data_IF_053586304431
#
_entry.id   IF_053586304431
#
_cell.length_a   1.000
_cell.length_b   1.000
_cell.length_c   1.000
_cell.angle_alpha   90.00
_cell.angle_beta   90.00
_cell.angle_gamma   90.00
#
_symmetry.space_group_name_H-M   'P 1'
#
loop_
_entity.id
_entity.type
_entity.pdbx_description
1 polymer ?
#
# COMPACT_ATOMS: atom_id res chain seq x y z
N UNK A 1 -2.18 0.39 42.30
CA UNK A 1 -3.44 0.83 42.23
C UNK A 1 -3.38 2.56 41.63
N UNK A 2 -3.43 2.77 40.38
CA UNK A 2 -3.37 4.28 39.77
C UNK A 2 -4.09 3.83 38.73
N UNK A 3 -4.70 4.97 38.24
CA UNK A 3 -5.97 5.03 38.03
C UNK A 3 -6.00 5.05 36.20
N UNK A 4 -7.06 3.85 35.87
CA UNK A 4 -7.47 4.15 34.24
C UNK A 4 -8.24 5.28 34.04
N UNK A 5 -7.93 6.06 32.94
CA UNK A 5 -8.60 7.43 32.82
C UNK A 5 -8.34 7.69 31.12
N UNK A 6 -9.12 7.37 30.03
CA UNK A 6 -9.74 7.73 29.41
C UNK A 6 -8.65 8.42 28.45
N UNK A 7 -8.46 7.60 27.61
CA UNK A 7 -8.70 7.45 25.74
C UNK A 7 -9.48 8.32 25.31
N UNK A 8 -9.54 9.44 25.17
CA UNK A 8 -10.71 10.62 24.64
C UNK A 8 -10.70 10.15 23.00
N UNK A 9 -11.50 9.31 22.02
CA UNK A 9 -11.04 9.36 20.92
C UNK A 9 -11.71 10.82 20.00
N UNK A 10 -10.88 12.17 20.08
CA UNK A 10 -11.50 13.20 19.40
C UNK A 10 -11.03 12.61 18.12
N UNK A 11 -11.92 12.76 16.93
CA UNK A 11 -11.54 13.04 15.86
C UNK A 11 -13.24 13.53 16.00
N UNK A 12 -12.97 15.06 15.11
CA UNK A 12 -14.69 15.62 15.18
C UNK A 12 -15.11 15.47 13.74
N UNK A 13 -16.88 15.16 14.27
CA UNK A 13 -17.49 15.35 13.32
C UNK A 13 -18.65 16.38 13.45
N UNK A 14 -18.68 17.38 12.92
CA UNK A 14 -19.54 18.38 13.39
C UNK A 14 -21.47 17.86 12.86
N UNK A 15 -21.90 18.71 14.10
CA UNK A 15 -23.49 18.78 14.13
C UNK A 15 -24.48 17.81 13.81
N UNK A 16 -25.14 17.44 14.58
CA UNK A 16 -26.75 16.75 14.51
C UNK A 16 -26.64 16.18 15.86
N UNK A 17 -27.64 16.13 16.58
CA UNK A 17 -28.14 15.93 17.99
C UNK A 17 -29.41 14.87 17.65
N UNK A 18 -28.81 13.92 17.85
CA UNK A 18 -29.66 12.54 18.03
C UNK A 18 -29.46 11.41 18.34
N UNK A 19 -29.52 10.87 19.38
CA UNK A 19 -29.32 9.34 19.80
C UNK A 19 -27.89 8.57 19.93
N UNK A 20 -27.38 7.71 21.24
CA UNK A 20 -26.60 6.61 20.59
C UNK A 20 -26.76 5.76 20.01
N UNK A 21 -26.66 5.75 18.61
CA UNK A 21 -26.50 4.22 17.82
C UNK A 21 -25.28 3.57 18.20
N UNK A 22 -25.70 2.38 19.24
CA UNK A 22 -24.16 1.67 19.18
C UNK A 22 -24.06 0.94 17.84
N UNK A 23 -23.91 1.34 16.85
CA UNK A 23 -22.78 0.82 15.58
C UNK A 23 -21.95 0.46 16.19
N UNK A 24 -22.06 -0.94 16.81
CA UNK A 24 -20.51 -1.28 16.52
C UNK A 24 -20.06 -1.73 15.08
N UNK A 25 -19.12 -1.52 15.11
CA UNK A 25 -17.95 -1.83 13.09
C UNK A 25 -18.45 -2.86 13.39
N UNK A 26 -18.76 -3.81 12.25
CA UNK A 26 -19.03 -4.96 11.57
C UNK A 26 -17.71 -5.54 12.01
N UNK A 27 -16.20 -5.13 11.89
CA UNK A 27 -14.81 -5.85 11.68
C UNK A 27 -14.71 -5.92 13.34
N UNK A 28 -15.14 -5.71 14.38
CA UNK A 28 -14.97 -5.58 15.69
C UNK A 28 -14.64 -6.69 15.94
N UNK A 29 -15.60 -7.81 15.70
CA UNK A 29 -15.25 -9.35 16.22
C UNK A 29 -14.31 -9.69 15.70
N UNK A 30 -13.83 -9.59 14.60
CA UNK A 30 -12.72 -10.13 13.79
C UNK A 30 -11.23 -9.85 14.14
N UNK A 31 -11.49 -8.36 14.33
CA UNK A 31 -10.28 -7.73 14.74
C UNK A 31 -9.79 -8.47 16.19
N UNK A 32 -11.04 -8.52 17.07
CA UNK A 32 -10.62 -8.82 18.21
C UNK A 32 -10.22 -10.77 18.38
N UNK A 33 -10.36 -11.12 16.85
CA UNK A 33 -9.96 -12.76 17.18
C UNK A 33 -8.68 -12.60 16.85
N UNK A 34 -8.03 -11.62 15.79
CA UNK A 34 -6.75 -11.35 15.06
C UNK A 34 -5.58 -11.16 16.67
N UNK A 35 -6.47 -10.09 17.19
CA UNK A 35 -5.77 -9.17 17.79
C UNK A 35 -5.35 -10.01 19.44
N UNK A 36 -6.27 -11.62 19.41
CA UNK A 36 -5.39 -12.25 20.67
C UNK A 36 -5.22 -13.20 19.88
N UNK A 37 -4.77 -13.54 18.71
CA UNK A 37 -4.05 -14.49 18.13
C UNK A 37 -2.79 -14.07 18.43
N UNK A 38 -2.69 -12.35 18.18
CA UNK A 38 -1.25 -11.89 17.67
C UNK A 38 -0.79 -11.38 19.25
N UNK A 39 -1.11 -11.17 19.91
CA UNK A 39 -1.08 -11.05 21.73
C UNK A 39 0.21 -11.59 21.70
N UNK A 40 0.68 -13.06 21.81
CA UNK A 40 2.25 -13.93 21.64
C UNK A 40 2.75 -13.10 21.08
N UNK A 41 2.58 -12.08 19.78
CA UNK A 41 3.70 -11.09 19.34
C UNK A 41 4.27 -10.29 19.82
N UNK A 42 3.83 -9.91 21.21
CA UNK A 42 4.24 -9.03 21.51
C UNK A 42 4.36 -9.19 23.35
N UNK A 43 4.44 -10.67 23.20
CA UNK A 43 5.30 -11.12 24.65
C UNK A 43 6.57 -10.75 24.60
N UNK A 44 7.16 -10.04 25.58
CA UNK A 44 8.49 -9.78 25.94
C UNK A 44 8.78 -8.57 25.53
N UNK A 45 8.26 -7.92 24.60
CA UNK A 45 7.88 -6.26 24.33
C UNK A 45 7.67 -5.07 25.97
N UNK A 46 7.74 -3.69 24.96
CA UNK A 46 7.48 -3.07 26.21
C UNK A 46 5.75 -3.13 25.92
N UNK A 47 4.78 -3.21 25.16
CA UNK A 47 3.23 -3.38 24.92
C UNK A 47 2.68 -4.71 25.25
N UNK A 48 3.86 -5.75 25.92
CA UNK A 48 2.89 -6.96 26.43
C UNK A 48 1.87 -6.77 27.44
N UNK A 49 1.54 -5.37 27.74
CA UNK A 49 0.40 -5.56 28.79
C UNK A 49 -0.46 -4.56 27.89
N UNK A 50 -0.64 -4.69 27.23
CA UNK A 50 -1.92 -3.99 26.10
C UNK A 50 -2.51 -5.21 25.57
N UNK A 51 -4.01 -4.56 26.32
CA UNK A 51 -5.28 -5.78 26.16
C UNK A 51 -5.36 -6.30 24.63
N UNK A 52 -5.78 -7.40 24.08
CA UNK A 52 -6.48 -7.27 22.94
C UNK A 52 -7.27 -6.43 22.31
N UNK A 53 -8.33 -6.39 23.63
CA UNK A 53 -9.23 -5.15 22.43
C UNK A 53 -8.91 -4.22 22.28
N UNK A 54 -7.79 -3.35 23.03
CA UNK A 54 -6.94 -2.05 22.29
C UNK A 54 -6.57 -1.87 21.31
N UNK A 55 -5.50 -3.39 21.15
CA UNK A 55 -4.93 -3.49 19.83
C UNK A 55 -6.19 -4.01 18.72
N UNK A 56 -6.84 -4.18 18.56
CA UNK A 56 -8.43 -4.86 17.98
C UNK A 56 -8.94 -3.07 17.51
N UNK A 57 -9.45 -2.31 18.60
CA UNK A 57 -9.33 -1.00 18.14
C UNK A 57 -9.03 0.08 17.06
N UNK A 58 -7.38 0.05 18.03
CA UNK A 58 -6.68 0.72 16.89
C UNK A 58 -6.76 0.24 15.29
N UNK A 59 -6.69 -1.31 15.33
CA UNK A 59 -6.77 -1.70 14.17
C UNK A 59 -8.22 -1.22 13.15
N UNK A 60 -9.76 -1.30 14.18
CA UNK A 60 -10.67 -0.73 13.22
C UNK A 60 -10.46 0.85 13.17
N UNK A 61 -10.10 1.51 13.80
CA UNK A 61 -9.68 2.97 13.86
C UNK A 61 -8.95 2.77 12.52
N UNK A 62 -7.81 2.39 12.21
CA UNK A 62 -7.00 2.20 11.24
C UNK A 62 -7.51 2.21 9.93
N UNK A 63 -8.62 1.00 9.92
CA UNK A 63 -9.56 0.91 8.98
C UNK A 63 -10.44 1.74 8.38
N UNK A 64 -10.84 3.00 9.37
CA UNK A 64 -11.46 4.23 9.09
C UNK A 64 -11.12 5.24 8.55
N UNK A 65 -9.43 4.94 8.69
CA UNK A 65 -8.69 6.28 8.16
C UNK A 65 -8.79 6.34 6.65
N UNK A 66 -8.22 7.24 5.94
CA UNK A 66 -8.20 7.85 4.56
C UNK A 66 -6.49 8.01 3.97
N UNK A 67 -5.93 8.28 4.68
CA UNK A 67 -4.39 8.56 4.36
C UNK A 67 -3.68 7.25 3.74
N UNK A 68 -2.31 7.26 4.32
CA UNK A 68 -1.66 6.31 3.81
C UNK A 68 -1.65 5.19 5.65
N UNK A 69 -1.92 4.01 5.55
CA UNK A 69 -1.65 2.74 6.27
C UNK A 69 -0.21 3.12 7.11
N UNK A 70 0.96 2.68 6.16
CA UNK A 70 1.91 3.09 6.83
C UNK A 70 2.32 4.56 8.03
N UNK A 71 1.87 5.59 7.46
CA UNK A 71 1.58 6.98 8.53
C UNK A 71 0.57 6.45 9.30
N UNK A 72 -0.34 6.34 9.44
CA UNK A 72 -1.31 5.73 10.01
C UNK A 72 -1.08 4.97 11.38
N UNK A 73 0.10 3.86 10.85
CA UNK A 73 -0.10 2.95 11.77
C UNK A 73 1.57 3.44 12.57
N UNK A 74 2.59 4.23 11.63
CA UNK A 74 3.64 4.73 12.58
C UNK A 74 3.13 5.57 13.87
N UNK A 75 1.83 6.64 13.69
CA UNK A 75 1.63 7.69 14.35
C UNK A 75 0.20 6.76 14.86
N UNK A 76 -0.10 5.90 14.68
CA UNK A 76 -1.10 5.35 16.19
C UNK A 76 0.31 4.44 17.17
N UNK A 77 1.14 3.80 16.50
CA UNK A 77 2.43 3.33 17.63
C UNK A 77 2.60 4.28 18.43
N UNK A 78 3.07 5.39 17.83
CA UNK A 78 3.42 6.81 18.70
C UNK A 78 2.63 7.13 19.32
N UNK A 79 1.59 6.68 19.54
CA UNK A 79 0.23 7.12 20.02
C UNK A 79 0.19 6.16 21.69
N UNK A 80 0.68 4.69 21.29
CA UNK A 80 0.41 3.73 22.42
C UNK A 80 0.87 4.64 23.50
N UNK A 81 0.49 4.86 24.90
CA UNK A 81 1.38 4.98 25.89
C UNK A 81 2.03 3.47 26.38
N UNK A 82 3.07 3.35 26.50
CA UNK A 82 3.95 2.36 26.93
C UNK A 82 4.90 2.86 27.78
N UNK A 83 5.93 1.87 28.67
CA UNK A 83 7.23 2.25 29.00
C UNK A 83 7.96 2.09 27.87
N UNK A 84 8.92 3.01 28.30
CA UNK A 84 10.25 2.71 27.11
C UNK A 84 11.09 1.71 26.71
N UNK A 85 11.10 1.50 25.61
CA UNK A 85 11.51 0.12 25.01
C UNK A 85 12.84 0.06 23.98
N UNK A 86 13.01 -1.41 23.63
CA UNK A 86 13.93 -0.73 22.42
C UNK A 86 13.36 -0.76 20.75
N UNK A 87 13.66 -0.24 19.64
CA UNK A 87 13.24 0.37 18.48
C UNK A 87 12.71 -0.91 17.70
N UNK A 88 13.11 -2.13 18.19
CA UNK A 88 12.37 -3.23 17.39
C UNK A 88 10.77 -3.50 18.39
N UNK A 89 10.66 -3.25 19.28
CA UNK A 89 9.35 -3.71 20.05
C UNK A 89 8.55 -2.52 19.08
N UNK A 90 8.92 -1.78 18.72
CA UNK A 90 7.89 -0.52 17.95
C UNK A 90 7.32 -0.92 16.73
N UNK A 91 8.81 -2.30 16.06
CA UNK A 91 8.80 -2.58 14.84
C UNK A 91 7.56 -3.72 14.53
N UNK A 92 7.69 -4.55 16.09
CA UNK A 92 6.76 -5.66 16.51
C UNK A 92 5.61 -5.45 16.29
N UNK A 93 5.38 -4.15 16.99
CA UNK A 93 3.63 -3.31 17.16
C UNK A 93 3.21 -3.11 15.53
N UNK A 94 4.17 -2.45 14.78
CA UNK A 94 3.73 -1.94 13.77
C UNK A 94 3.30 -3.06 12.71
N UNK A 95 3.99 -4.51 12.54
CA UNK A 95 4.21 -5.54 11.91
C UNK A 95 2.51 -5.91 11.90
N UNK A 96 2.19 -5.96 13.76
CA UNK A 96 0.84 -6.45 13.93
C UNK A 96 -0.27 -5.47 13.48
N UNK A 97 0.25 -4.63 13.62
CA UNK A 97 -1.06 -3.52 13.39
C UNK A 97 -1.22 -3.38 11.75
N UNK A 98 -0.15 -3.75 11.00
CA UNK A 98 0.03 -3.71 9.51
C UNK A 98 -0.63 -4.99 8.62
N UNK A 99 -0.65 -6.29 9.53
CA UNK A 99 -1.43 -7.55 9.24
C UNK A 99 -2.22 -7.35 9.77
N UNK A 100 -3.11 -6.82 11.05
CA UNK A 100 -4.25 -7.07 11.40
C UNK A 100 -5.25 -6.04 10.16
N UNK A 101 -4.78 -4.66 9.98
CA UNK A 101 -5.33 -4.29 8.58
C UNK A 101 -5.37 -4.72 7.47
N UNK A 102 -4.21 -5.65 6.72
CA UNK A 102 -4.73 -6.01 5.81
C UNK A 102 -5.47 -7.62 6.06
N UNK A 103 -5.76 -7.99 7.17
CA UNK A 103 -6.83 -8.83 7.11
C UNK A 103 -8.01 -8.57 7.71
N UNK A 104 -8.29 -7.42 8.07
CA UNK A 104 -9.93 -7.01 8.58
C UNK A 104 -10.18 -5.73 7.23
N UNK A 105 -9.20 -4.95 6.96
CA UNK A 105 -10.11 -4.21 6.06
C UNK A 105 -8.72 -4.39 4.72
N UNK A 106 -8.94 -5.09 3.66
CA UNK A 106 -7.32 -5.60 2.56
C UNK A 106 -7.76 -4.26 1.75
N UNK A 107 -8.92 -3.94 1.69
CA UNK A 107 -9.22 -2.36 1.08
C UNK A 107 -8.11 -1.21 1.40
N UNK A 108 -8.16 -1.63 2.34
CA UNK A 108 -7.14 -0.05 2.73
C UNK A 108 -5.74 -0.33 2.32
N UNK A 109 -5.15 -1.51 2.37
CA UNK A 109 -4.13 -1.83 2.21
C UNK A 109 -3.91 -1.72 0.91
N UNK A 110 -4.68 -2.25 -0.43
CA UNK A 110 -5.06 -1.84 -1.64
C UNK A 110 -4.98 -0.44 -1.87
N UNK A 111 -5.51 0.23 -1.48
CA UNK A 111 -5.63 2.06 -1.90
C UNK A 111 -4.34 2.61 -1.24
N UNK A 112 -3.46 1.94 -0.51
CA UNK A 112 -2.30 2.46 0.47
C UNK A 112 -1.45 2.14 -1.17
N UNK A 113 -1.27 0.72 -1.13
CA UNK A 113 -0.58 0.40 -2.58
C UNK A 113 -0.78 1.04 -3.92
N UNK A 114 -2.12 1.17 -4.48
CA UNK A 114 -2.17 2.35 -4.80
C UNK A 114 -1.74 3.41 -5.16
N UNK A 115 -1.70 4.14 -4.15
CA UNK A 115 -1.28 5.60 -4.06
C UNK A 115 0.24 5.53 -3.90
N UNK A 116 0.78 4.52 -3.70
CA UNK A 116 1.97 4.20 -3.59
C UNK A 116 2.61 4.02 -5.12
N UNK A 117 2.02 3.42 -5.60
CA UNK A 117 1.95 3.59 -6.90
C UNK A 117 2.06 4.56 -7.83
N UNK A 118 0.62 4.99 -7.68
CA UNK A 118 0.63 6.81 -8.44
C UNK A 118 1.78 7.36 -7.66
N UNK A 119 2.22 7.87 -6.68
CA UNK A 119 3.39 8.35 -6.35
C UNK A 119 4.62 7.79 -7.01
N UNK A 120 5.21 6.62 -7.19
CA UNK A 120 6.24 5.92 -7.75
C UNK A 120 6.28 6.49 -9.54
N UNK A 121 5.05 6.33 -9.82
CA UNK A 121 4.64 6.80 -11.49
C UNK A 121 5.03 8.07 -11.34
N UNK A 122 4.90 9.05 -10.67
CA UNK A 122 4.80 10.41 -10.58
C UNK A 122 5.79 11.31 -10.64
N UNK A 123 6.64 10.55 -9.42
CA UNK A 123 8.39 10.57 -8.94
C UNK A 123 8.92 10.30 -10.62
N UNK A 124 8.68 9.78 -11.08
CA UNK A 124 9.61 9.18 -12.08
C UNK A 124 9.05 10.10 -13.39
N UNK A 125 7.73 10.45 -13.70
CA UNK A 125 7.59 11.71 -15.22
C UNK A 125 7.89 12.71 -14.38
N UNK A 126 8.48 13.34 -13.17
CA UNK A 126 9.01 14.86 -12.96
C UNK A 126 10.69 14.31 -13.07
N UNK A 127 11.34 13.33 -12.97
CA UNK A 127 12.70 12.89 -13.19
C UNK A 127 13.03 12.65 -14.02
N UNK A 128 12.26 12.47 -15.42
CA UNK A 128 12.76 12.29 -16.49
C UNK A 128 11.79 11.57 -17.86
N UNK A 129 10.70 11.42 -17.03
CA UNK A 129 9.94 10.32 -17.97
C UNK A 129 8.96 11.62 -18.88
N UNK A 130 8.58 12.98 -18.66
CA UNK A 130 8.11 13.90 -19.22
C UNK A 130 6.95 13.87 -19.76
N UNK A 131 6.03 12.78 -19.79
CA UNK A 131 4.83 12.16 -20.31
C UNK A 131 3.90 11.70 -19.11
N UNK A 132 3.00 12.95 -18.64
CA UNK A 132 2.04 13.02 -17.48
C UNK A 132 1.30 11.10 -18.11
N UNK A 133 0.80 10.76 -17.39
CA UNK A 133 -0.44 9.33 -17.37
C UNK A 133 -1.20 10.15 -16.63
N UNK A 134 -2.92 10.59 -17.02
CA UNK A 134 -4.03 10.89 -16.21
C UNK A 134 -3.78 9.97 -14.76
N UNK A 135 -4.39 10.32 -13.68
CA UNK A 135 -3.67 8.94 -12.25
C UNK A 135 -5.01 8.26 -12.50
N UNK A 136 -6.30 8.55 -13.15
CA UNK A 136 -7.36 7.80 -13.42
C UNK A 136 -6.72 6.47 -14.71
N UNK A 137 -6.46 6.54 -15.43
CA UNK A 137 -5.55 5.86 -16.35
C UNK A 137 -4.45 5.18 -16.34
N UNK A 138 -4.03 5.59 -15.14
CA UNK A 138 -2.63 4.77 -14.70
C UNK A 138 -3.20 4.23 -13.72
N UNK A 139 -4.11 4.51 -13.02
CA UNK A 139 -4.35 2.66 -12.26
C UNK A 139 -4.82 1.63 -12.95
N UNK A 140 -6.09 2.08 -13.99
CA UNK A 140 -6.33 0.79 -15.08
C UNK A 140 -4.93 0.69 -15.60
N UNK A 141 -4.03 1.47 -16.17
CA UNK A 141 -3.13 1.08 -16.79
C UNK A 141 -2.16 -0.10 -16.01
N UNK A 142 -1.98 0.29 -14.80
CA UNK A 142 -1.33 -0.50 -13.83
C UNK A 142 -2.08 -2.09 -13.46
N UNK A 143 -3.13 -1.52 -13.48
CA UNK A 143 -4.08 -3.07 -13.34
C UNK A 143 -3.65 -3.88 -14.38
N UNK A 144 -4.17 -3.66 -15.61
CA UNK A 144 -4.06 -4.36 -17.09
C UNK A 144 -2.72 -4.68 -17.12
N UNK A 145 -1.70 -4.36 -16.91
CA UNK A 145 -0.45 -4.68 -16.42
C UNK A 145 0.08 -5.53 -15.66
N UNK A 146 -0.29 -5.51 -14.65
CA UNK A 146 -0.89 -7.07 -13.88
C UNK A 146 -1.36 -7.92 -14.52
N UNK A 147 -2.52 -8.11 -15.01
CA UNK A 147 -3.48 -9.29 -15.52
C UNK A 147 -2.04 -9.38 -16.80
N UNK A 148 -1.25 -8.60 -17.63
CA UNK A 148 -0.81 -8.88 -18.67
C UNK A 148 0.43 -9.57 -18.27
N UNK A 149 1.05 -9.61 -17.49
CA UNK A 149 2.14 -10.49 -16.53
C UNK A 149 1.40 -11.59 -16.28
N UNK A 150 0.27 -11.66 -15.87
CA UNK A 150 -0.30 -13.02 -14.98
C UNK A 150 -0.87 -14.04 -16.46
N UNK A 151 -0.85 -13.76 -17.51
CA UNK A 151 -1.15 -13.88 -18.88
C UNK A 151 0.52 -14.14 -19.94
N UNK A 152 1.13 -13.51 -19.84
CA UNK A 152 2.52 -13.65 -20.46
C UNK A 152 3.43 -13.26 -19.98
N UNK A 153 4.42 -12.24 -20.75
CA UNK A 153 5.83 -11.50 -20.52
C UNK A 153 6.09 -10.45 -20.14
N UNK A 154 6.71 -9.96 -19.73
CA UNK A 154 7.29 -8.51 -19.40
C UNK A 154 7.00 -7.22 -20.33
N UNK A 155 7.57 -8.32 -21.29
CA UNK A 155 7.34 -7.50 -22.86
C UNK A 155 5.85 -6.87 -23.09
N UNK A 156 5.15 -8.11 -23.08
CA UNK A 156 3.45 -7.99 -23.51
C UNK A 156 2.67 -6.92 -22.22
N UNK A 157 3.20 -6.93 -21.18
CA UNK A 157 2.85 -5.94 -20.17
C UNK A 157 3.83 -4.48 -20.45
N UNK A 158 4.92 -4.62 -21.34
CA UNK A 158 4.90 -3.11 -22.07
C UNK A 158 4.54 -3.04 -22.92
N UNK A 159 3.96 -3.54 -23.60
CA UNK A 159 2.75 -3.35 -24.55
C UNK A 159 1.38 -2.66 -24.28
N UNK A 160 1.10 -3.89 -23.38
CA UNK A 160 0.09 -2.99 -22.35
C UNK A 160 -0.40 -1.63 -22.04
N UNK A 161 1.32 -1.49 -21.25
CA UNK A 161 1.28 0.46 -20.81
C UNK A 161 1.79 1.29 -21.58
N UNK A 162 2.30 0.58 -22.88
CA UNK A 162 2.21 1.44 -24.44
C UNK A 162 0.98 1.77 -24.63
N UNK A 163 -0.05 0.60 -25.04
CA UNK A 163 -1.28 1.13 -26.04
C UNK A 163 -2.59 2.04 -24.40
N UNK A 164 -2.40 1.68 -23.32
CA UNK A 164 -2.99 1.99 -22.56
C UNK A 164 -2.39 3.94 -22.22
N UNK A 165 -1.66 3.74 -21.81
CA UNK A 165 -0.90 4.89 -21.26
C UNK A 165 -0.63 5.90 -21.85
N UNK A 166 -0.13 5.42 -23.02
CA UNK A 166 0.79 6.38 -23.94
C UNK A 166 -0.10 6.47 -25.24
N UNK A 167 -1.49 5.76 -25.81
CA UNK A 167 -2.18 5.76 -26.90
C UNK A 167 -1.09 5.10 -28.06
N UNK A 168 0.10 4.37 -27.45
CA UNK A 168 0.77 3.40 -28.63
C UNK A 168 0.66 2.16 -28.99
N UNK A 169 -0.23 1.92 -30.33
CA UNK A 169 -0.26 0.35 -30.60
C UNK A 169 0.90 0.12 -31.38
N UNK A 170 1.84 -0.86 -30.60
CA UNK A 170 2.98 -1.63 -31.37
C UNK A 170 3.13 -2.74 -30.81
N UNK A 171 4.07 -3.56 -31.69
CA UNK A 171 4.18 -5.10 -30.80
C UNK A 171 5.55 -4.58 -29.72
N UNK A 172 5.97 -5.92 -29.17
CA UNK A 172 6.71 -5.71 -28.06
C UNK A 172 8.30 -5.76 -29.05
N UNK A 173 8.50 -6.42 -30.31
CA UNK A 173 9.49 -6.14 -30.99
C UNK A 173 9.52 -4.90 -31.84
N UNK A 174 8.61 -3.68 -32.02
CA UNK A 174 9.42 -2.67 -32.67
C UNK A 174 9.05 -1.68 -31.19
N UNK A 175 8.52 -2.02 -30.22
CA UNK A 175 8.71 -0.93 -28.60
C UNK A 175 10.23 -1.22 -28.18
N UNK A 176 10.66 -2.69 -28.01
CA UNK A 176 12.41 -2.60 -28.03
C UNK A 176 13.04 -2.37 -29.00
N UNK A 177 12.67 -2.50 -30.21
CA UNK A 177 13.34 -1.29 -31.25
C UNK A 177 13.62 0.25 -31.78
N UNK A 178 12.84 0.66 -30.61
CA UNK A 178 12.62 1.97 -30.20
C UNK A 178 11.53 3.21 -30.96
N UNK A 179 10.55 2.14 -31.19
CA UNK A 179 9.25 2.64 -30.50
C UNK A 179 8.45 3.97 -30.08
N UNK A 180 8.81 3.64 -28.87
CA UNK A 180 9.00 4.31 -27.79
C UNK A 180 10.17 6.08 -27.71
N UNK A 181 10.50 7.25 -27.75
CA UNK A 181 11.19 7.87 -27.62
C UNK A 181 11.76 7.88 -26.02
N UNK A 182 12.88 8.43 -25.92
CA UNK A 182 13.45 7.97 -24.58
C UNK A 182 12.47 8.17 -23.23
N UNK A 183 11.89 9.20 -23.37
CA UNK A 183 10.84 9.85 -22.09
C UNK A 183 9.69 8.72 -22.01
N UNK A 184 9.08 8.38 -23.02
CA UNK A 184 8.05 7.89 -23.14
C UNK A 184 8.37 5.66 -22.52
N UNK A 185 9.85 5.71 -23.33
CA UNK A 185 10.63 4.75 -23.05
C UNK A 185 10.61 4.60 -20.91
N UNK A 186 10.60 5.73 -20.88
CA UNK A 186 11.37 5.71 -19.32
C UNK A 186 9.93 5.55 -18.41
N UNK A 187 8.63 6.38 -18.57
CA UNK A 187 7.69 6.52 -18.24
C UNK A 187 7.25 4.93 -18.27
N UNK A 188 6.81 3.92 -19.65
CA UNK A 188 6.31 3.04 -19.65
C UNK A 188 7.29 2.16 -18.91
N UNK A 189 8.34 2.16 -18.71
CA UNK A 189 9.55 1.46 -17.81
C UNK A 189 8.85 1.62 -15.96
N UNK A 190 8.74 2.52 -15.85
CA UNK A 190 8.69 3.13 -14.44
C UNK A 190 6.93 3.17 -14.26
N UNK A 191 6.26 2.71 -14.80
CA UNK A 191 4.77 2.20 -15.08
C UNK A 191 4.87 0.77 -14.32
N UNK A 192 5.39 0.04 -15.42
CA UNK A 192 5.72 -1.30 -15.33
C UNK A 192 6.25 -1.92 -14.00
N UNK A 193 7.65 -1.51 -13.88
CA UNK A 193 8.40 -1.29 -12.65
C UNK A 193 7.34 -1.01 -11.25
N UNK A 194 6.91 0.26 -10.93
CA UNK A 194 5.90 0.13 -9.95
C UNK A 194 4.63 -0.61 -9.96
N UNK A 195 4.15 -0.89 -11.03
CA UNK A 195 3.01 -2.05 -11.16
C UNK A 195 3.11 -3.13 -10.56
N UNK A 196 4.37 -3.76 -11.36
CA UNK A 196 4.93 -4.92 -10.52
C UNK A 196 5.40 -5.23 -8.90
N UNK A 197 5.71 -3.63 -8.50
CA UNK A 197 6.31 -3.48 -7.29
C UNK A 197 5.17 -3.20 -5.74
N UNK A 198 4.12 -2.73 -6.58
CA UNK A 198 2.94 -2.43 -5.57
C UNK A 198 1.38 -2.93 -5.78
N UNK A 199 1.53 -3.19 -6.99
CA UNK A 199 -0.20 -3.73 -7.29
C UNK A 199 0.41 -5.41 -7.52
N UNK A 200 0.99 -6.14 -8.00
CA UNK A 200 1.29 -7.32 -8.38
C UNK A 200 2.66 -7.88 -8.01
N UNK A 201 3.16 -7.64 -6.61
CA UNK A 201 4.20 -8.21 -6.32
C UNK A 201 5.23 -9.16 -6.42
N UNK A 202 4.50 -10.42 -6.97
CA UNK A 202 4.75 -11.35 -7.22
C UNK A 202 5.66 -11.77 -8.55
N UNK A 203 5.36 -10.42 -9.29
CA UNK A 203 5.92 -10.55 -10.52
C UNK A 203 7.56 -9.78 -10.57
N UNK A 204 7.49 -9.46 -9.12
CA UNK A 204 8.74 -8.12 -8.82
C UNK A 204 10.23 -8.68 -9.50
N UNK A 205 10.57 -10.02 -9.31
CA UNK A 205 11.83 -10.66 -9.96
C UNK A 205 11.85 -10.77 -11.20
N UNK A 206 11.38 -11.31 -11.86
CA UNK A 206 11.13 -11.01 -13.37
C UNK A 206 10.67 -9.56 -14.36
N UNK A 207 10.13 -8.89 -14.13
CA UNK A 207 10.50 -7.09 -14.50
C UNK A 207 11.52 -6.87 -13.53
N UNK A 208 12.06 -6.85 -12.45
CA UNK A 208 13.41 -6.23 -12.29
C UNK A 208 14.29 -6.91 -13.18
N UNK A 209 14.46 -8.18 -13.54
CA UNK A 209 15.45 -8.36 -14.40
C UNK A 209 14.94 -8.43 -15.92
N UNK A 210 13.62 -8.06 -16.40
CA UNK A 210 13.52 -7.20 -17.84
C UNK A 210 14.13 -6.11 -17.72
N UNK A 211 13.95 -5.68 -16.60
CA UNK A 211 14.51 -3.85 -16.91
C UNK A 211 15.61 -3.61 -16.78
N UNK A 212 16.51 -4.44 -16.11
CA UNK A 212 17.90 -4.80 -16.17
C UNK A 212 18.32 -5.14 -17.56
N UNK A 213 18.12 -6.12 -17.96
CA UNK A 213 18.07 -6.77 -19.44
C UNK A 213 18.28 -5.04 -20.29
N UNK A 214 17.19 -4.41 -20.66
CA UNK A 214 16.95 -3.61 -21.25
C UNK A 214 18.16 -2.34 -21.01
N UNK A 215 18.26 -2.06 -19.35
CA UNK A 215 19.13 -1.06 -19.15
C UNK A 215 20.32 -1.28 -19.77
N UNK A 216 21.01 -2.38 -19.80
CA UNK A 216 22.19 -3.34 -20.58
C UNK A 216 22.62 -3.07 -22.06
N UNK A 217 21.33 -3.45 -22.73
CA UNK A 217 20.83 -3.02 -24.09
C UNK A 217 21.37 -1.82 -24.46
N UNK A 218 20.86 -0.81 -24.22
CA UNK A 218 20.65 1.00 -24.26
C UNK A 218 21.90 1.63 -23.95
N UNK A 219 22.65 1.10 -23.44
CA UNK A 219 24.24 1.96 -22.71
C UNK A 219 25.13 1.25 -24.16
#
# INVERSE_FOLDING_TARGET
MRRVAALVVLVAACGGSGTPATTTDPRTAAAIQYAGSADRALDGTRFSELPPATVAEVIVALCAGSGSVLVDVAAAVGAVEAPPGDAGDDVILQEVLLTGVGLICPERVAADLTAAYLAAVAATVASGGGVVIDEALAVGVGLATCEALDAGTPEDALVTVAAGGLGIEATAGELLAGALDPAQGITAGAVLASAATYLCPEHQGRVREFVAELAARGA
#
